data_IF_542363026955
#
_entry.id   IF_542363026955
#
_cell.length_a   1.000
_cell.length_b   1.000
_cell.length_c   1.000
_cell.angle_alpha   90.00
_cell.angle_beta   90.00
_cell.angle_gamma   90.00
#
_symmetry.space_group_name_H-M   'P 1'
#
loop_
_entity.id
_entity.type
_entity.pdbx_description
1 polymer ?
#
# COMPACT_ATOMS: atom_id res chain seq x y z
N UNK A 1 -40.03 -8.39 8.67
CA UNK A 1 -39.83 -7.92 7.00
C UNK A 1 -39.54 -6.43 7.01
N UNK A 2 -38.13 -5.86 7.04
CA UNK A 2 -37.65 -4.59 7.24
C UNK A 2 -37.30 -3.73 5.81
N UNK A 3 -38.60 -2.85 5.50
CA UNK A 3 -38.84 -2.45 4.30
C UNK A 3 -37.80 -0.90 4.23
N UNK A 4 -37.44 -0.97 2.69
CA UNK A 4 -36.27 0.15 2.66
C UNK A 4 -37.29 1.65 2.60
N UNK A 5 -36.51 2.49 3.56
CA UNK A 5 -37.28 3.97 4.07
C UNK A 5 -36.98 4.47 2.69
N UNK A 6 -36.52 4.63 1.94
CA UNK A 6 -35.99 5.34 0.31
C UNK A 6 -36.95 4.85 -1.26
N UNK A 7 -36.47 3.66 -1.01
CA UNK A 7 -37.39 2.95 -2.12
C UNK A 7 -38.83 1.56 -1.89
N UNK A 8 -38.80 1.53 -0.37
CA UNK A 8 -40.37 1.10 0.18
C UNK A 8 -40.23 -0.63 -0.38
N UNK A 9 -39.32 -0.92 -1.11
CA UNK A 9 -38.86 -2.80 -1.25
C UNK A 9 -38.54 -3.66 -0.37
N UNK A 10 -39.59 -4.90 0.05
CA UNK A 10 -39.06 -5.80 1.05
C UNK A 10 -37.45 -6.29 1.44
N UNK A 11 -37.24 -5.75 1.88
CA UNK A 11 -35.68 -5.83 2.23
C UNK A 11 -35.74 -7.67 2.50
N UNK A 12 -34.99 -8.03 2.11
CA UNK A 12 -34.19 -9.45 2.71
C UNK A 12 -33.32 -9.65 3.21
N UNK A 13 -33.35 -10.06 4.77
CA UNK A 13 -31.88 -10.04 5.35
C UNK A 13 -30.68 -10.60 5.50
N UNK A 14 -31.04 -11.20 4.39
CA UNK A 14 -29.82 -12.41 3.78
C UNK A 14 -29.50 -11.83 2.83
N UNK A 15 -29.60 -11.17 2.08
CA UNK A 15 -29.16 -10.15 0.45
C UNK A 15 -28.40 -9.29 0.98
N UNK A 16 -29.35 -8.11 2.21
CA UNK A 16 -28.62 -7.19 3.04
C UNK A 16 -27.23 -7.80 3.62
N UNK A 17 -26.91 -8.76 4.53
CA UNK A 17 -25.89 -9.42 4.87
C UNK A 17 -24.72 -9.33 4.42
N UNK A 18 -25.47 -10.04 2.84
CA UNK A 18 -24.23 -10.38 2.29
C UNK A 18 -23.36 -9.18 1.40
N UNK A 19 -24.28 -8.07 1.46
CA UNK A 19 -24.14 -7.03 0.28
C UNK A 19 -23.14 -6.25 1.27
N UNK A 20 -23.35 -6.12 2.40
CA UNK A 20 -23.04 -5.20 3.66
C UNK A 20 -21.15 -6.14 4.04
N UNK A 21 -21.96 -7.37 3.76
CA UNK A 21 -19.85 -7.92 3.77
C UNK A 21 -19.13 -7.85 2.93
N UNK A 22 -19.78 -7.85 1.48
CA UNK A 22 -19.03 -7.20 0.57
C UNK A 22 -18.43 -5.86 0.27
N UNK A 23 -19.28 -4.76 0.70
CA UNK A 23 -18.87 -3.51 1.06
C UNK A 23 -17.62 -3.40 1.96
N UNK A 24 -17.65 -4.20 3.20
CA UNK A 24 -16.91 -3.79 3.99
C UNK A 24 -15.82 -4.62 3.17
N UNK A 25 -15.51 -5.64 2.56
CA UNK A 25 -14.26 -6.01 2.04
C UNK A 25 -13.61 -5.28 1.23
N UNK A 26 -14.56 -4.25 0.19
CA UNK A 26 -13.54 -3.38 -0.40
C UNK A 26 -13.58 -2.05 -0.15
N UNK A 27 -14.19 -1.75 0.96
CA UNK A 27 -13.84 -0.62 1.25
C UNK A 27 -12.33 -0.90 2.66
N UNK A 28 -12.21 -1.92 3.26
CA UNK A 28 -10.75 -2.66 4.02
C UNK A 28 -9.86 -2.44 2.67
N UNK A 29 -9.89 -3.02 1.92
CA UNK A 29 -9.29 -3.08 0.39
C UNK A 29 -8.92 -1.53 -0.17
N UNK A 30 -9.77 -1.02 -0.45
CA UNK A 30 -9.44 0.80 -0.87
C UNK A 30 -8.59 1.30 0.59
N UNK A 31 -8.93 1.35 1.60
CA UNK A 31 -8.14 1.85 2.51
C UNK A 31 -6.62 1.14 2.70
N UNK A 32 -6.30 0.23 2.72
CA UNK A 32 -5.06 -0.86 2.58
C UNK A 32 -4.33 -0.20 1.61
N UNK A 33 -4.81 -0.36 0.39
CA UNK A 33 -4.21 0.36 -0.96
C UNK A 33 -3.88 1.33 -0.97
N UNK A 34 -4.37 2.37 -0.08
CA UNK A 34 -4.00 4.03 0.45
C UNK A 34 -2.76 4.12 1.16
N UNK A 35 -3.48 3.39 2.42
CA UNK A 35 -2.34 3.28 2.83
C UNK A 35 -0.41 1.96 2.68
N UNK A 36 -0.39 1.63 1.63
CA UNK A 36 0.33 1.03 1.01
C UNK A 36 1.28 1.95 0.26
N UNK A 37 0.10 2.90 -0.35
CA UNK A 37 1.09 3.97 -1.57
C UNK A 37 1.54 5.12 -0.58
N UNK A 38 0.73 5.70 0.78
CA UNK A 38 1.32 6.21 1.92
C UNK A 38 2.56 6.07 2.45
N UNK A 39 2.94 4.55 2.68
CA UNK A 39 3.87 3.98 2.85
C UNK A 39 5.53 4.04 1.99
N UNK A 40 5.08 3.73 0.77
CA UNK A 40 5.68 3.65 -0.56
C UNK A 40 6.21 5.18 -0.51
N UNK A 41 5.66 6.70 -0.35
CA UNK A 41 5.57 7.81 -0.53
C UNK A 41 6.45 7.95 1.14
N UNK A 42 6.10 7.62 2.41
CA UNK A 42 6.87 7.74 3.14
C UNK A 42 8.73 7.88 3.23
N UNK A 43 8.63 6.72 2.75
CA UNK A 43 9.82 6.38 2.55
C UNK A 43 10.88 7.07 1.40
N UNK A 44 10.37 7.60 0.40
CA UNK A 44 10.98 8.71 -0.09
C UNK A 44 10.90 10.04 0.74
N UNK A 45 10.22 10.32 1.39
CA UNK A 45 10.81 12.03 2.41
C UNK A 45 11.48 11.12 3.52
N UNK A 46 11.61 9.64 4.12
CA UNK A 46 12.35 9.49 5.28
C UNK A 46 13.64 8.90 4.37
N UNK A 47 14.06 9.50 2.97
CA UNK A 47 15.53 9.35 2.06
C UNK A 47 15.74 10.59 2.38
N UNK A 48 14.90 11.59 1.91
CA UNK A 48 15.13 12.78 1.94
C UNK A 48 15.08 13.56 2.96
N UNK A 49 15.01 13.30 3.97
CA UNK A 49 14.90 13.51 5.53
C UNK A 49 16.71 13.42 5.77
N UNK A 50 17.11 12.14 5.32
CA UNK A 50 18.31 11.74 5.72
C UNK A 50 19.31 12.01 5.25
N UNK A 51 19.19 13.00 3.92
CA UNK A 51 20.50 14.79 3.56
C UNK A 51 20.51 15.36 4.28
N UNK A 52 19.38 15.84 5.41
CA UNK A 52 20.01 16.95 6.19
C UNK A 52 20.79 16.15 7.08
N UNK A 53 22.20 17.09 7.23
CA UNK A 53 23.03 16.74 8.06
C UNK A 53 22.94 16.95 9.78
N UNK A 54 21.70 16.40 10.22
CA UNK A 54 21.49 16.41 11.70
C UNK A 54 21.49 14.51 12.10
N UNK A 55 22.81 14.43 12.60
CA UNK A 55 22.89 13.37 13.07
C UNK A 55 22.34 12.25 13.72
N UNK A 56 21.01 12.84 14.52
CA UNK A 56 20.26 11.69 14.71
C UNK A 56 19.23 11.31 13.81
N UNK A 57 18.69 12.61 13.12
CA UNK A 57 17.75 11.93 12.08
C UNK A 57 18.54 11.38 11.11
N UNK A 58 20.16 11.15 10.86
CA UNK A 58 20.55 10.74 9.85
C UNK A 58 20.03 8.97 10.02
N UNK A 59 20.36 8.76 11.02
CA UNK A 59 20.45 7.07 11.98
C UNK A 59 18.97 6.84 11.54
N UNK A 60 17.73 7.60 12.42
CA UNK A 60 16.47 7.30 12.80
C UNK A 60 15.87 7.03 10.57
N UNK A 61 16.09 8.14 10.03
CA UNK A 61 15.92 8.08 9.03
C UNK A 61 16.38 6.84 8.19
N UNK A 62 17.43 6.29 8.01
CA UNK A 62 17.78 5.43 7.96
C UNK A 62 17.22 3.66 7.79
N UNK A 63 17.24 3.74 9.68
CA UNK A 63 16.13 2.54 9.66
C UNK A 63 15.03 3.07 9.24
N UNK A 64 13.91 3.90 9.26
CA UNK A 64 12.86 3.98 9.01
C UNK A 64 12.69 3.42 7.33
N UNK A 65 13.75 4.07 6.39
CA UNK A 65 13.95 3.79 5.08
C UNK A 65 13.97 2.04 5.09
N UNK A 66 14.59 1.57 5.84
CA UNK A 66 15.08 -0.25 5.44
C UNK A 66 13.83 -0.39 6.08
N UNK A 67 13.10 -0.06 6.89
CA UNK A 67 11.57 -0.72 7.29
C UNK A 67 10.57 -0.88 6.56
N UNK A 68 10.29 0.64 5.67
CA UNK A 68 9.53 0.60 4.81
C UNK A 68 10.06 -0.35 3.70
N UNK A 69 10.91 -0.17 3.50
CA UNK A 69 11.59 -0.99 1.87
C UNK A 69 11.00 -2.15 2.15
N UNK A 70 11.40 -2.90 3.07
CA UNK A 70 10.01 -4.17 3.59
C UNK A 70 9.02 -4.28 3.54
N UNK A 71 8.22 -3.38 4.41
CA UNK A 71 7.29 -3.51 4.55
C UNK A 71 6.13 -3.57 3.53
N UNK A 72 6.16 -2.44 2.26
CA UNK A 72 5.60 -1.86 1.48
C UNK A 72 5.30 -3.67 0.60
N UNK A 73 6.62 -4.29 -0.23
CA UNK A 73 6.37 -5.48 -0.96
C UNK A 73 5.99 -6.32 -0.12
N UNK A 74 5.78 -6.71 1.03
CA UNK A 74 4.75 -7.51 1.81
C UNK A 74 3.53 -6.98 1.54
N UNK A 75 3.25 -5.91 1.75
CA UNK A 75 1.95 -5.64 2.34
C UNK A 75 1.17 -5.35 0.57
N UNK A 76 2.25 -5.59 -0.49
CA UNK A 76 1.79 -5.23 -1.48
C UNK A 76 1.63 -7.15 -2.14
N UNK A 77 2.25 -7.66 -1.86
CA UNK A 77 1.69 -9.13 -2.15
C UNK A 77 0.52 -9.59 -1.01
N UNK A 78 0.56 -9.20 -0.09
CA UNK A 78 -0.59 -9.65 0.80
C UNK A 78 -2.19 -9.25 0.47
N UNK A 79 -1.80 -7.68 -0.53
CA UNK A 79 -3.13 -7.14 -0.72
C UNK A 79 -3.27 -7.60 -2.42
N UNK A 80 -2.61 -8.50 -2.84
CA UNK A 80 -2.50 -9.06 -4.38
C UNK A 80 -3.58 -10.18 -4.09
N UNK A 81 -2.97 -11.33 -3.15
CA UNK A 81 -3.49 -12.72 -2.41
C UNK A 81 -4.96 -12.20 -2.30
N UNK A 82 -5.15 -11.11 -1.38
CA UNK A 82 -6.64 -11.32 -0.16
C UNK A 82 -7.66 -10.33 -1.60
N UNK A 83 -6.81 -9.12 -2.17
CA UNK A 83 -8.05 -8.33 -2.79
C UNK A 83 -8.03 -8.85 -3.99
N UNK A 84 -6.63 -9.43 -5.00
CA UNK A 84 -6.77 -9.34 -6.45
C UNK A 84 -8.09 -9.91 -7.17
N UNK A 85 -8.68 -10.84 -6.71
CA UNK A 85 -9.65 -12.22 -7.35
C UNK A 85 -10.75 -11.08 -7.31
N UNK A 86 -10.91 -10.09 -6.25
CA UNK A 86 -12.33 -9.19 -6.30
C UNK A 86 -12.71 -8.68 -7.52
N UNK A 87 -13.92 -8.75 -8.05
CA UNK A 87 -14.72 -8.29 -8.79
C UNK A 87 -15.87 -7.35 -8.87
N UNK A 88 -15.32 -6.04 -8.61
CA UNK A 88 -16.60 -4.65 -8.64
C UNK A 88 -16.41 -3.71 -9.29
N UNK A 89 -17.47 -3.60 -10.24
CA UNK A 89 -18.01 -2.35 -11.32
C UNK A 89 -17.49 -0.92 -10.43
N UNK A 90 -17.21 -1.32 -8.89
CA UNK A 90 -16.44 0.33 -8.03
C UNK A 90 -15.46 0.87 -8.24
N UNK A 91 -15.83 2.36 -8.82
CA UNK A 91 -14.54 3.53 -9.07
C UNK A 91 -13.59 3.68 -8.10
N UNK A 92 -14.16 3.20 -6.35
CA UNK A 92 -13.18 3.20 -6.03
C UNK A 92 -12.26 1.84 -6.01
N UNK A 93 -12.66 0.91 -6.19
CA UNK A 93 -11.96 -0.53 -6.50
C UNK A 93 -10.80 -0.05 -7.51
N UNK A 94 -11.21 0.53 -8.37
CA UNK A 94 -10.05 0.92 -9.75
C UNK A 94 -9.34 1.21 -9.51
N UNK A 95 -9.86 2.87 -8.53
CA UNK A 95 -8.64 3.64 -7.72
C UNK A 95 -7.64 3.07 -6.93
N UNK A 96 -8.04 2.17 -6.09
CA UNK A 96 -7.40 1.13 -5.13
C UNK A 96 -6.36 -0.05 -6.00
N UNK A 97 -6.68 -0.31 -7.03
CA UNK A 97 -5.63 -0.84 -7.94
C UNK A 97 -4.33 0.19 -8.29
N UNK A 98 -5.07 0.84 -8.96
CA UNK A 98 -4.10 2.19 -9.27
C UNK A 98 -3.20 2.49 -8.31
N UNK A 99 -3.58 2.71 -7.14
CA UNK A 99 -3.01 2.80 -6.25
C UNK A 99 -1.83 1.91 -5.41
N UNK A 100 -2.32 0.52 -6.32
CA UNK A 100 -0.85 -0.29 -5.66
C UNK A 100 -0.06 -0.16 -7.01
N UNK A 101 -0.36 -0.07 -8.10
CA UNK A 101 0.49 0.22 -9.01
C UNK A 101 0.84 1.17 -8.98
N UNK A 102 1.13 2.46 -8.86
CA UNK A 102 1.51 3.52 -7.90
C UNK A 102 2.65 3.35 -6.78
N UNK A 103 2.31 2.17 -5.66
CA UNK A 103 2.95 1.62 -4.78
C UNK A 103 4.01 1.23 -5.44
N UNK A 104 3.89 0.54 -6.36
CA UNK A 104 4.99 -0.72 -6.79
C UNK A 104 5.98 0.57 -7.57
N UNK A 105 5.14 1.29 -8.25
CA UNK A 105 6.18 2.12 -9.11
C UNK A 105 7.26 2.91 -8.46
N UNK A 106 6.47 3.41 -7.45
CA UNK A 106 7.68 4.06 -6.16
C UNK A 106 8.22 3.43 -5.51
N UNK A 107 7.99 1.91 -5.22
CA UNK A 107 9.33 1.20 -4.67
C UNK A 107 10.47 0.57 -5.69
N UNK A 108 10.29 0.76 -7.04
CA UNK A 108 10.77 0.09 -7.97
C UNK A 108 11.98 0.98 -7.75
N UNK A 109 12.52 1.96 -8.26
CA UNK A 109 13.28 3.13 -8.16
C UNK A 109 14.37 3.06 -6.92
N UNK A 110 13.73 2.28 -5.47
CA UNK A 110 14.04 2.62 -4.47
C UNK A 110 14.73 1.17 -4.46
N UNK A 111 14.48 0.43 -4.58
CA UNK A 111 15.44 -1.03 -4.87
C UNK A 111 16.51 -0.97 -5.12
N UNK A 112 16.33 -0.55 -6.98
CA UNK A 112 17.25 -0.04 -7.88
C UNK A 112 18.55 1.08 -6.95
N UNK A 113 18.28 2.31 -6.53
CA UNK A 113 19.20 2.80 -6.02
C UNK A 113 19.74 1.85 -4.42
N UNK A 114 19.07 1.37 -4.08
CA UNK A 114 19.37 0.49 -3.00
C UNK A 114 20.72 -0.73 -3.65
N UNK A 115 20.38 -1.54 -4.26
CA UNK A 115 20.78 -2.26 -4.80
C UNK A 115 22.28 -1.85 -5.93
N UNK A 116 22.08 -0.87 -6.02
CA UNK A 116 23.48 -0.16 -7.00
C UNK A 116 24.29 0.23 -5.76
N UNK A 117 23.63 0.51 -4.48
CA UNK A 117 24.80 1.50 -3.56
C UNK A 117 25.67 0.28 -2.75
N UNK A 118 24.60 -1.18 -2.88
CA UNK A 118 25.28 -2.32 -1.73
C UNK A 118 26.38 -2.60 -3.16
N UNK A 119 26.06 -2.76 -4.07
CA UNK A 119 27.55 -3.26 -5.19
C UNK A 119 28.46 -2.32 -5.36
N UNK A 120 27.75 -0.73 -5.28
CA UNK A 120 29.21 -0.13 -5.26
C UNK A 120 30.01 -0.18 -3.59
N UNK A 121 29.70 -0.98 -2.69
CA UNK A 121 30.34 -1.06 -1.49
C UNK A 121 30.98 -2.04 -1.43
N UNK A 122 30.26 -3.27 -2.36
CA UNK A 122 30.82 -4.80 -2.29
C UNK A 122 32.43 -4.32 -3.62
N UNK A 123 31.96 -3.68 -4.43
CA UNK A 123 33.41 -3.27 -5.60
C UNK A 123 34.13 -2.70 -4.83
N UNK A 124 33.86 -1.60 -3.87
CA UNK A 124 35.19 -0.89 -3.24
C UNK A 124 36.25 -1.59 -2.73
N UNK A 125 34.99 -2.53 -1.58
CA UNK A 125 35.65 -3.36 -0.39
C UNK A 125 36.76 -4.65 -0.97
N UNK A 126 36.93 -4.75 -2.82
CA UNK A 126 37.34 -5.72 -3.34
C UNK A 126 38.84 -5.54 -3.58
N UNK A 127 39.38 -4.13 -3.31
CA UNK A 127 40.16 -3.91 -4.09
C UNK A 127 41.12 -3.73 -2.42
#
# INVERSE_FOLDING_TARGET
>A
MSTCKYCSTPLDQFTLRAAADMQEKVNSACNEASNIRNYAGAMWVLFLVRLIPLGFIALGGLIGMLGMFLIVPVRLVIWLIRYGAIKTGDADFRKARYNIGVAALLWLPAAVLLALNVLALIGMGLK
#
